data_IF_749728457605
#
_entry.id   IF_749728457605
#
_cell.length_a   1.000
_cell.length_b   1.000
_cell.length_c   1.000
_cell.angle_alpha   90.00
_cell.angle_beta   90.00
_cell.angle_gamma   90.00
#
_symmetry.space_group_name_H-M   'P 1'
#
loop_
_entity.id
_entity.type
_entity.pdbx_description
1 polymer ?
#
# COMPACT_ATOMS: atom_id res chain seq x y z
N UNK A 1 24.48 -6.09 11.42
CA UNK A 1 23.87 -4.70 11.12
C UNK A 1 22.69 -5.05 12.49
N UNK A 2 22.71 -3.86 13.19
CA UNK A 2 21.23 -4.03 13.91
C UNK A 2 20.01 -3.62 13.27
N UNK A 3 18.84 -4.04 13.57
CA UNK A 3 17.48 -3.99 13.15
C UNK A 3 17.15 -2.26 13.18
N UNK A 4 16.53 -1.24 12.28
CA UNK A 4 16.31 -0.40 12.47
C UNK A 4 14.96 -0.20 13.63
N UNK A 5 14.57 0.83 14.06
CA UNK A 5 13.14 1.21 14.82
C UNK A 5 12.33 1.39 13.39
N UNK A 6 11.02 0.66 13.95
CA UNK A 6 9.85 0.20 13.01
C UNK A 6 9.46 2.00 11.91
N UNK A 7 9.80 2.79 12.93
CA UNK A 7 9.27 4.30 12.03
C UNK A 7 10.43 4.53 11.01
N UNK A 8 11.54 4.38 11.62
CA UNK A 8 12.47 4.41 10.89
C UNK A 8 12.14 3.85 9.14
N UNK A 9 12.45 2.76 9.14
CA UNK A 9 11.86 1.47 8.04
C UNK A 9 10.33 2.13 7.40
N UNK A 10 9.31 2.76 8.21
CA UNK A 10 8.28 3.25 7.36
C UNK A 10 8.60 4.26 6.78
N UNK A 11 10.06 5.31 6.97
CA UNK A 11 10.30 6.37 6.14
C UNK A 11 10.81 6.00 5.22
N UNK A 12 11.99 5.01 5.28
CA UNK A 12 12.89 4.15 4.17
C UNK A 12 11.66 3.64 3.31
N UNK A 13 10.66 2.86 3.48
CA UNK A 13 9.89 2.41 2.85
C UNK A 13 9.05 3.28 1.73
N UNK A 14 8.42 4.45 2.54
CA UNK A 14 8.06 5.36 1.42
C UNK A 14 9.18 6.33 0.91
N UNK A 15 9.74 6.29 1.16
CA UNK A 15 11.10 6.93 0.16
C UNK A 15 11.49 6.08 -0.59
N UNK A 16 11.57 4.69 -0.54
CA UNK A 16 12.56 3.79 -1.48
C UNK A 16 12.26 3.81 -2.76
N UNK A 17 10.74 3.48 -2.87
CA UNK A 17 10.22 3.65 -4.40
C UNK A 17 10.74 4.71 -5.29
N UNK A 18 10.79 6.29 -4.24
CA UNK A 18 11.41 7.29 -5.45
C UNK A 18 12.31 7.23 -5.44
N UNK A 19 13.57 6.80 -4.75
CA UNK A 19 15.21 6.29 -4.82
C UNK A 19 15.44 5.32 -5.91
N UNK A 20 14.40 4.30 -6.27
CA UNK A 20 15.19 3.54 -7.18
C UNK A 20 14.73 4.16 -8.38
N UNK A 21 13.96 4.97 -8.54
CA UNK A 21 13.75 5.27 -10.15
C UNK A 21 13.05 4.08 -10.45
N UNK A 22 13.62 3.37 -11.62
CA UNK A 22 12.95 1.86 -12.00
C UNK A 22 12.66 0.89 -11.55
N UNK A 23 12.01 -0.33 -12.10
CA UNK A 23 11.77 -1.51 -11.54
C UNK A 23 10.48 -2.31 -11.97
N UNK A 24 10.30 -3.36 -12.10
CA UNK A 24 9.51 -4.58 -12.80
C UNK A 24 9.64 -5.85 -11.57
N UNK A 25 8.35 -5.80 -10.94
CA UNK A 25 7.90 -7.12 -10.43
C UNK A 25 6.96 -7.97 -10.50
N UNK A 26 7.06 -9.30 -10.46
CA UNK A 26 6.27 -10.41 -10.31
C UNK A 26 5.36 -10.37 -8.76
N UNK A 27 4.46 -9.97 -8.69
CA UNK A 27 3.23 -10.22 -7.59
C UNK A 27 2.57 -10.90 -7.16
N UNK A 28 2.42 -12.10 -6.31
CA UNK A 28 0.97 -12.55 -6.16
C UNK A 28 0.10 -12.22 -5.28
N UNK A 29 -1.01 -12.26 -5.19
CA UNK A 29 -1.97 -11.12 -4.54
C UNK A 29 -2.94 -12.85 -4.12
N UNK A 30 -3.22 -12.48 -2.70
CA UNK A 30 -3.86 -13.19 -1.96
C UNK A 30 -5.21 -12.77 -1.60
N UNK A 31 -6.33 -13.36 -1.46
CA UNK A 31 -7.48 -12.88 -0.32
C UNK A 31 -8.18 -11.94 -1.27
N UNK A 32 -7.89 -11.80 -2.54
CA UNK A 32 -9.07 -11.00 -3.51
C UNK A 32 -10.89 -11.10 -3.91
N UNK A 33 -11.48 -12.35 -2.85
CA UNK A 33 -12.57 -12.52 -2.56
C UNK A 33 -12.38 -14.16 -3.41
N UNK A 34 -11.71 -14.33 -3.87
CA UNK A 34 -10.94 -15.71 -5.04
C UNK A 34 -10.25 -16.55 -4.16
N UNK A 35 -10.58 -18.18 -3.90
CA UNK A 35 -10.01 -19.01 -3.14
C UNK A 35 -8.54 -18.89 -3.92
N UNK A 36 -8.30 -19.07 -5.03
CA UNK A 36 -7.08 -18.80 -5.72
C UNK A 36 -5.66 -17.68 -5.69
N UNK A 37 -4.88 -17.45 -5.20
CA UNK A 37 -3.79 -16.77 -5.26
C UNK A 37 -3.85 -15.88 -7.03
N UNK A 38 -3.35 -14.74 -7.51
CA UNK A 38 -3.27 -14.28 -8.87
C UNK A 38 -2.17 -13.76 -8.77
N UNK A 39 -1.30 -13.71 -10.23
CA UNK A 39 -0.21 -13.47 -10.23
C UNK A 39 -0.39 -12.31 -11.20
N UNK A 40 0.19 -11.34 -11.15
CA UNK A 40 0.37 -9.96 -11.78
C UNK A 40 1.98 -9.52 -11.82
N UNK A 41 1.92 -8.66 -13.00
CA UNK A 41 3.02 -8.22 -13.51
C UNK A 41 3.17 -6.43 -13.22
N UNK A 42 3.70 -6.09 -12.67
CA UNK A 42 3.79 -4.60 -12.62
C UNK A 42 5.23 -4.05 -12.86
N UNK A 43 5.28 -2.96 -13.69
CA UNK A 43 6.32 -2.15 -13.79
C UNK A 43 6.05 -0.64 -13.55
N UNK A 44 7.20 -0.03 -12.73
CA UNK A 44 7.12 0.71 -12.12
C UNK A 44 8.30 1.99 -12.48
N UNK A 45 7.79 2.93 -13.11
CA UNK A 45 9.01 4.17 -13.58
C UNK A 45 9.39 5.31 -12.30
N UNK A 46 8.01 5.83 -12.39
CA UNK A 46 7.80 7.00 -11.37
C UNK A 46 6.46 6.56 -10.39
N UNK A 47 6.42 8.11 -9.24
CA UNK A 47 5.35 7.52 -8.84
C UNK A 47 4.14 7.80 -9.89
N UNK A 48 3.79 8.71 -10.98
CA UNK A 48 2.51 8.35 -11.45
C UNK A 48 3.25 8.03 -12.86
N UNK A 49 3.73 6.76 -12.95
CA UNK A 49 4.44 6.54 -13.63
C UNK A 49 4.53 4.53 -13.81
N UNK A 50 3.42 3.88 -13.58
CA UNK A 50 3.10 2.44 -13.39
C UNK A 50 2.45 1.81 -14.64
N UNK A 51 2.38 0.43 -14.43
CA UNK A 51 1.57 -0.89 -15.34
C UNK A 51 1.14 -1.46 -14.69
N UNK A 52 0.23 -2.04 -14.50
CA UNK A 52 -0.08 -3.76 -13.89
C UNK A 52 -1.11 -4.52 -15.13
N UNK A 53 -0.12 -5.55 -15.33
CA UNK A 53 -1.02 -6.83 -16.34
C UNK A 53 -1.00 -8.20 -15.45
N UNK A 54 -2.41 -8.67 -15.69
CA UNK A 54 -2.41 -9.79 -14.92
C UNK A 54 -2.81 -10.79 -16.29
N UNK A 55 -3.06 -12.32 -15.91
CA UNK A 55 -2.93 -13.22 -16.93
C UNK A 55 -3.64 -12.51 -17.88
N UNK A 56 -5.09 -12.18 -18.00
CA UNK A 56 -5.91 -11.68 -18.87
C UNK A 56 -5.73 -10.40 -19.90
N UNK A 57 -4.22 -9.75 -19.61
CA UNK A 57 -3.46 -8.63 -19.81
C UNK A 57 -3.37 -7.25 -19.23
N UNK A 58 -3.68 -5.95 -19.25
CA UNK A 58 -4.18 -4.92 -18.96
C UNK A 58 -4.67 -4.64 -17.63
N UNK A 59 -4.63 -4.80 -16.42
CA UNK A 59 -5.32 -4.67 -15.86
C UNK A 59 -5.86 -2.90 -15.23
N UNK A 60 -4.26 -1.99 -15.17
CA UNK A 60 -4.48 -0.90 -14.89
C UNK A 60 -2.99 -0.78 -15.61
N UNK A 61 -3.04 1.43 -15.91
CA UNK A 61 -2.30 1.83 -16.07
C UNK A 61 -2.13 3.72 -15.73
N UNK A 62 -1.36 4.05 -15.20
CA UNK A 62 -1.05 5.34 -14.89
C UNK A 62 0.15 6.10 -15.94
N UNK A 63 -0.15 6.76 -16.55
CA UNK A 63 0.26 7.46 -17.67
C UNK A 63 0.94 8.84 -18.10
N UNK A 64 0.41 9.50 -16.13
CA UNK A 64 1.58 10.19 -15.91
C UNK A 64 0.66 11.52 -15.41
N UNK A 65 -0.52 11.60 -16.39
CA UNK A 65 -2.11 12.59 -16.48
C UNK A 65 -3.34 12.17 -15.63
N UNK A 66 -3.20 10.07 -15.89
CA UNK A 66 -4.41 9.72 -14.83
C UNK A 66 -4.17 8.00 -15.16
N UNK A 67 -5.21 7.72 -14.37
CA UNK A 67 -5.31 6.27 -13.83
C UNK A 67 -6.13 5.43 -15.16
N UNK A 68 -5.99 4.57 -15.91
CA UNK A 68 -6.62 4.41 -16.88
C UNK A 68 -7.11 2.49 -16.38
N UNK A 69 -8.19 2.11 -16.20
CA UNK A 69 -8.69 1.38 -15.62
C UNK A 69 -9.78 0.72 -15.84
N UNK A 70 -10.26 -1.04 -15.82
CA UNK A 70 -11.40 -1.43 -16.69
C UNK A 70 -12.62 -1.13 -15.29
N UNK A 71 -13.43 -0.61 -15.74
CA UNK A 71 -15.01 -0.08 -15.00
C UNK A 71 -16.10 -1.22 -15.73
N UNK A 72 -16.58 -2.49 -14.97
CA UNK A 72 -17.56 -3.36 -15.56
C UNK A 72 -16.45 -3.46 -17.17
N UNK A 73 -17.36 -3.27 -18.09
CA UNK A 73 -17.07 -3.83 -19.85
C UNK A 73 -16.40 -2.75 -20.31
N UNK A 74 -15.91 -1.59 -19.63
CA UNK A 74 -15.18 -0.05 -20.29
C UNK A 74 -14.21 0.41 -19.56
N UNK A 75 -12.78 1.05 -20.43
CA UNK A 75 -12.43 1.59 -19.88
C UNK A 75 -12.08 3.31 -19.53
N UNK A 76 -12.25 3.55 -18.25
CA UNK A 76 -12.48 4.55 -17.61
C UNK A 76 -10.89 5.36 -17.23
N UNK A 77 -11.21 6.42 -17.63
CA UNK A 77 -9.77 7.62 -17.15
C UNK A 77 -10.26 7.93 -15.33
N UNK A 78 -9.74 7.50 -14.86
CA UNK A 78 -9.98 7.50 -13.15
C UNK A 78 -8.94 8.70 -12.81
N UNK A 79 -9.03 9.72 -11.87
CA UNK A 79 -8.22 10.77 -11.80
C UNK A 79 -7.19 10.08 -10.60
N UNK A 80 -5.97 10.34 -10.12
CA UNK A 80 -5.25 9.87 -9.20
C UNK A 80 -6.30 10.23 -7.75
N UNK A 81 -5.89 9.15 -7.00
CA UNK A 81 -6.95 8.98 -5.85
C UNK A 81 -8.85 8.53 -5.96
N UNK A 82 -9.08 8.32 -7.12
CA UNK A 82 -10.10 7.58 -7.46
C UNK A 82 -10.17 5.83 -8.00
N UNK A 83 -8.48 5.26 -8.33
CA UNK A 83 -8.45 4.50 -9.03
C UNK A 83 -8.68 3.33 -7.67
N UNK A 84 -9.79 2.34 -8.21
CA UNK A 84 -9.45 1.19 -7.29
C UNK A 84 -8.42 -0.12 -7.96
N UNK A 85 -7.33 0.48 -7.55
CA UNK A 85 -6.16 -0.17 -7.64
C UNK A 85 -6.09 -1.75 -6.18
N UNK A 86 -5.80 -2.92 -6.73
CA UNK A 86 -5.62 -3.95 -5.28
C UNK A 86 -4.92 -3.25 -4.27
N UNK A 87 -6.05 -3.13 -3.37
CA UNK A 87 -5.98 -2.41 -2.05
C UNK A 87 -4.26 -2.92 -1.96
N UNK A 88 -3.80 -4.37 -1.97
CA UNK A 88 -2.97 -5.44 -2.00
C UNK A 88 -1.59 -4.67 -2.61
N UNK A 89 -1.69 -4.21 -3.92
CA UNK A 89 -0.60 -3.45 -4.41
C UNK A 89 -0.50 -1.74 -3.77
N UNK A 90 -1.47 -1.13 -3.52
CA UNK A 90 -0.90 0.13 -2.52
C UNK A 90 -0.04 0.02 -1.65
N UNK A 91 -0.68 -1.13 -0.57
CA UNK A 91 -0.19 -1.39 0.39
C UNK A 91 1.72 -2.28 0.32
N UNK A 92 1.93 -2.19 -0.59
CA UNK A 92 3.44 -2.07 -1.29
C UNK A 92 3.68 -1.20 -1.55
N UNK A 93 2.95 -0.03 -1.44
CA UNK A 93 3.88 1.32 -2.06
C UNK A 93 3.12 1.63 -3.13
N UNK A 94 3.31 0.52 -4.41
CA UNK A 94 3.20 0.76 -5.52
C UNK A 94 2.10 1.16 -6.04
N UNK A 95 2.26 2.77 -6.43
CA UNK A 95 1.18 4.03 -6.52
C UNK A 95 1.62 4.96 -5.19
N UNK A 96 0.49 5.61 -4.49
CA UNK A 96 0.24 6.32 -3.26
C UNK A 96 0.60 5.72 -2.07
N UNK A 97 1.58 4.93 -1.68
CA UNK A 97 1.98 4.55 -0.79
C UNK A 97 1.00 4.66 1.31
N UNK A 98 -0.37 4.14 0.91
CA UNK A 98 -1.34 4.16 2.00
C UNK A 98 -1.26 3.72 3.31
N UNK A 99 -0.15 2.89 3.68
CA UNK A 99 0.27 2.33 5.12
C UNK A 99 1.16 2.98 5.66
N UNK A 100 2.39 3.86 5.29
CA UNK A 100 3.24 4.41 6.14
C UNK A 100 2.27 6.02 6.31
N UNK A 101 1.22 6.63 5.81
CA UNK A 101 0.79 7.60 5.68
C UNK A 101 0.25 7.75 7.24
N UNK A 102 -0.18 6.63 7.77
CA UNK A 102 -1.18 6.80 9.19
C UNK A 102 -0.44 5.65 10.00
N UNK A 103 0.96 6.38 10.71
CA UNK A 103 1.60 5.79 11.94
C UNK A 103 1.03 5.12 12.97
N UNK A 104 -0.29 6.36 13.11
CA UNK A 104 -1.32 6.08 13.90
C UNK A 104 -2.38 5.14 13.77
N UNK A 105 -2.23 4.36 12.65
CA UNK A 105 -3.25 3.48 12.68
C UNK A 105 -2.87 2.05 12.72
N UNK A 106 -1.25 1.99 13.20
CA UNK A 106 -0.56 0.70 14.58
C UNK A 106 -0.12 1.33 15.38
N UNK A 107 -0.86 0.60 16.43
CA UNK A 107 -0.05 0.91 18.14
C UNK A 107 1.43 0.14 18.51
N UNK A 108 1.68 -0.82 17.86
CA UNK A 108 3.08 -1.62 18.23
C UNK A 108 3.81 -2.28 16.97
N UNK A 109 4.92 -2.55 17.01
CA UNK A 109 5.60 -3.17 16.02
C UNK A 109 6.25 -4.03 16.62
N UNK A 110 6.48 -5.25 16.66
CA UNK A 110 7.35 -6.27 17.40
C UNK A 110 8.35 -6.88 15.68
N UNK A 111 9.38 -6.94 16.00
CA UNK A 111 10.43 -7.55 14.96
C UNK A 111 10.38 -8.94 15.09
N UNK A 112 10.90 -9.75 13.67
CA UNK A 112 11.03 -10.77 13.60
C UNK A 112 12.48 -10.69 13.42
N UNK A 113 13.65 -11.40 13.94
CA UNK A 113 14.96 -10.83 13.77
C UNK A 113 15.50 -12.54 12.72
N UNK A 114 14.52 -13.29 12.52
CA UNK A 114 14.91 -14.61 11.95
C UNK A 114 15.31 -13.81 10.76
N UNK A 115 16.47 -14.73 10.04
CA UNK A 115 16.52 -14.42 8.36
C UNK A 115 15.88 -15.26 7.57
N UNK A 116 15.46 -14.51 6.68
CA UNK A 116 14.68 -15.08 5.81
C UNK A 116 14.81 -14.16 4.38
N UNK A 117 14.45 -14.68 3.29
CA UNK A 117 14.12 -13.78 2.00
C UNK A 117 12.91 -13.88 1.46
N UNK A 118 12.89 -12.88 0.83
CA UNK A 118 11.35 -12.45 0.34
C UNK A 118 11.78 -12.54 -1.63
N UNK A 119 11.49 -12.86 -2.77
CA UNK A 119 12.45 -12.95 -3.86
C UNK A 119 13.81 -12.72 -3.98
N UNK A 120 14.07 -13.68 -3.17
CA UNK A 120 15.55 -13.94 -2.94
C UNK A 120 16.42 -12.89 -2.33
N UNK A 121 15.64 -11.98 -1.93
CA UNK A 121 16.43 -11.00 -1.25
C UNK A 121 16.38 -10.73 0.60
N UNK A 122 17.32 -10.55 0.80
CA UNK A 122 17.56 -10.74 2.41
C UNK A 122 16.06 -9.31 3.08
N UNK A 123 15.42 -9.82 3.77
CA UNK A 123 14.76 -8.95 4.32
C UNK A 123 14.31 -8.09 5.60
N UNK A 124 14.17 -7.40 6.58
CA UNK A 124 13.40 -6.95 7.70
C UNK A 124 12.01 -7.46 7.35
N UNK A 125 11.71 -8.27 8.52
CA UNK A 125 9.95 -8.19 9.20
C UNK A 125 9.42 -8.29 10.38
N UNK A 126 8.15 -7.12 10.00
CA UNK A 126 7.70 -6.56 11.28
C UNK A 126 6.13 -6.90 11.35
N UNK A 127 6.18 -7.26 12.45
CA UNK A 127 4.35 -7.51 13.07
C UNK A 127 3.75 -5.78 13.24
N UNK A 128 2.74 -5.55 12.38
CA UNK A 128 2.24 -4.47 12.47
C UNK A 128 0.90 -4.94 13.52
N UNK A 129 0.76 -4.08 14.79
CA UNK A 129 -0.98 -4.76 15.05
C UNK A 129 -1.45 -3.17 15.29
N UNK A 130 -3.12 -3.62 15.27
CA UNK A 130 -3.55 -2.44 15.12
C UNK A 130 -4.60 -2.31 16.25
N UNK A 131 -4.85 -1.07 16.62
CA UNK A 131 -5.66 -0.71 18.14
C UNK A 131 -7.21 -0.79 17.26
N UNK A 132 -7.91 -1.94 17.27
CA UNK A 132 -9.52 -2.82 17.52
C UNK A 132 -9.55 -3.88 16.45
N UNK A 133 -10.43 -3.67 15.67
CA UNK A 133 -11.26 -4.93 14.80
C UNK A 133 -10.30 -4.92 13.31
N UNK A 134 -10.02 -2.84 13.02
CA UNK A 134 -9.45 -2.96 11.07
C UNK A 134 -8.46 -2.04 11.27
N UNK A 135 -7.23 -1.94 10.66
CA UNK A 135 -7.31 -3.05 10.34
C UNK A 135 -6.31 -4.13 10.71
N UNK A 136 -6.76 -5.26 10.12
CA UNK A 136 -5.88 -6.48 11.24
C UNK A 136 -4.79 -6.89 11.35
N UNK A 137 -3.92 -7.08 12.38
CA UNK A 137 -2.61 -7.26 12.78
C UNK A 137 -1.63 -7.72 11.10
N UNK A 138 -0.81 -7.51 10.79
CA UNK A 138 -0.10 -8.00 9.35
C UNK A 138 1.29 -8.29 9.59
N UNK A 139 1.80 -9.01 9.02
CA UNK A 139 3.83 -9.14 8.71
C UNK A 139 3.95 -8.36 7.43
N UNK A 140 5.08 -6.94 7.77
CA UNK A 140 5.25 -6.48 6.27
C UNK A 140 6.88 -6.84 6.17
N UNK A 141 7.28 -7.27 5.39
CA UNK A 141 8.71 -7.43 4.86
C UNK A 141 9.13 -6.43 4.03
N UNK A 142 10.45 -5.97 4.54
CA UNK A 142 10.96 -4.76 3.64
C UNK A 142 12.29 -5.42 3.10
N UNK A 143 12.70 -4.68 1.80
CA UNK A 143 14.44 -5.21 1.83
C UNK A 143 15.14 -4.56 2.22
N UNK A 144 16.19 -5.34 2.79
CA UNK A 144 17.38 -4.59 3.55
C UNK A 144 18.61 -3.73 2.95
N UNK A 145 18.52 -3.99 1.58
CA UNK A 145 19.17 -2.63 0.68
C UNK A 145 18.29 -1.57 0.22
N UNK A 146 17.11 -1.62 -0.11
CA UNK A 146 16.31 -0.56 -0.78
C UNK A 146 15.14 -0.37 -0.03
N UNK A 147 14.76 -0.85 1.09
CA UNK A 147 13.53 -1.26 1.96
C UNK A 147 12.07 -0.83 1.44
N UNK A 148 12.24 -1.20 -0.02
CA UNK A 148 11.14 -1.56 -0.93
C UNK A 148 10.40 -2.80 0.32
N UNK A 149 8.84 -2.36 0.36
CA UNK A 149 7.88 -3.46 0.67
C UNK A 149 8.14 -4.91 -0.42
N UNK A 150 8.30 -6.10 0.20
CA UNK A 150 8.69 -7.10 -0.94
C UNK A 150 7.16 -8.03 -0.44
N UNK A 151 6.81 -7.98 0.45
CA UNK A 151 5.83 -8.64 1.48
C UNK A 151 4.67 -7.81 2.56
N UNK A 152 3.39 -8.55 2.17
CA UNK A 152 2.81 -7.73 3.54
C UNK A 152 1.89 -8.86 2.97
N UNK A 153 0.85 -9.91 4.72
CA UNK A 153 0.06 -10.15 4.97
C UNK A 153 -0.48 -10.52 5.95
N UNK A 154 -1.82 -10.37 6.19
CA UNK A 154 -2.73 -10.36 7.36
C UNK A 154 -2.27 -11.45 8.26
N UNK A 155 -2.42 -11.24 9.69
CA UNK A 155 -1.85 -12.51 10.35
C UNK A 155 -2.42 -14.01 9.95
N UNK A 156 -3.77 -14.11 9.91
CA UNK A 156 -4.72 -14.88 9.26
C UNK A 156 -4.38 -15.60 8.15
N UNK A 157 -3.35 -15.10 7.02
CA UNK A 157 -2.68 -15.26 6.04
C UNK A 157 -3.97 -15.39 4.78
N UNK A 158 -5.38 -14.64 5.60
CA UNK A 158 -6.48 -14.85 4.19
C UNK A 158 -5.89 -13.94 3.27
N UNK A 159 -5.67 -12.69 3.38
CA UNK A 159 -4.92 -11.55 2.45
C UNK A 159 -3.65 -11.52 2.62
N UNK A 160 -2.92 -10.59 1.46
CA UNK A 160 -1.63 -10.33 1.35
C UNK A 160 -0.80 -10.12 -0.15
N UNK A 161 0.16 -10.00 -0.80
CA UNK A 161 0.70 -9.74 -1.30
C UNK A 161 2.18 -9.68 -1.22
N UNK A 162 2.87 -10.83 -2.08
CA UNK A 162 4.11 -11.22 -1.80
C UNK A 162 4.80 -10.65 -3.48
N UNK A 163 6.15 -10.34 -3.49
CA UNK A 163 7.07 -9.85 -4.65
C UNK A 163 7.46 -11.21 -4.66
N UNK A 164 7.39 -12.26 -6.27
CA UNK A 164 7.51 -13.30 -6.31
C UNK A 164 9.16 -13.07 -7.03
N UNK A 165 9.15 -12.12 -7.92
CA UNK A 165 10.84 -12.01 -8.60
C UNK A 165 10.32 -10.17 -8.65
N UNK A 166 11.42 -9.65 -8.74
CA UNK A 166 11.98 -8.27 -8.94
C UNK A 166 13.47 -8.37 -9.43
N UNK A 167 13.38 -7.17 -10.37
CA UNK A 167 14.20 -6.63 -11.58
C UNK A 167 14.32 -5.09 -11.10
N UNK A 168 15.48 -4.80 -10.63
CA UNK A 168 15.49 -3.31 -9.86
C UNK A 168 16.80 -2.88 -11.29
N UNK A 169 17.18 -3.34 -12.27
CA UNK A 169 17.92 -3.32 -13.76
C UNK A 169 17.07 -2.60 -14.84
N UNK A 170 15.71 -2.94 -14.49
CA UNK A 170 14.70 -2.96 -15.62
C UNK A 170 15.03 -1.27 -15.63
N UNK A 171 14.44 -1.04 -17.44
CA UNK A 171 14.94 0.44 -17.46
C UNK A 171 13.41 0.52 -18.46
N UNK A 172 12.83 1.66 -17.62
CA UNK A 172 11.63 2.42 -18.31
C UNK A 172 11.43 2.58 -19.97
N UNK A 173 11.19 2.24 -20.37
CA UNK A 173 10.83 2.60 -21.88
C UNK A 173 9.53 3.25 -22.07
N UNK A 174 9.18 4.65 -22.34
CA UNK A 174 8.46 5.31 -22.12
C UNK A 174 7.05 5.17 -23.08
N UNK A 175 7.01 4.29 -23.95
CA UNK A 175 5.69 3.96 -24.82
C UNK A 175 4.95 2.69 -24.09
N UNK A 176 5.67 1.82 -22.77
CA UNK A 176 5.21 1.27 -22.08
C UNK A 176 4.05 1.77 -20.98
N UNK A 177 4.17 2.81 -21.10
CA UNK A 177 3.21 4.02 -20.04
C UNK A 177 2.40 4.17 -20.54
N UNK A 178 2.58 4.66 -22.19
CA UNK A 178 1.24 4.99 -23.09
C UNK A 178 0.05 4.73 -22.94
N UNK A 179 -0.85 4.79 -23.06
CA UNK A 179 -2.62 4.47 -22.72
C UNK A 179 -2.52 4.35 -24.91
N UNK A 180 -2.59 3.36 -25.24
CA UNK A 180 -2.99 2.59 -26.70
C UNK A 180 -4.31 2.41 -26.91
N UNK A 181 -5.04 1.76 -25.87
CA UNK A 181 -6.83 1.42 -25.97
C UNK A 181 -7.53 2.58 -26.37
N UNK A 182 -9.09 2.20 -26.32
CA UNK A 182 -10.10 3.22 -26.68
C UNK A 182 -10.24 4.18 -25.67
N UNK A 183 -10.95 5.20 -26.87
CA UNK A 183 -11.05 6.91 -25.88
C UNK A 183 -11.85 6.29 -24.63
N UNK A 184 -11.42 6.79 -23.03
CA UNK A 184 -11.78 6.23 -21.83
C UNK A 184 -13.18 7.29 -22.53
N UNK A 185 -14.75 6.72 -21.89
CA UNK A 185 -15.68 7.32 -21.83
C UNK A 185 -15.96 7.95 -20.01
N UNK A 186 -16.33 9.24 -21.08
CA UNK A 186 -16.22 10.36 -18.97
C UNK A 186 -16.82 10.54 -18.13
N UNK A 187 -17.10 8.90 -17.86
CA UNK A 187 -18.12 8.65 -16.46
C UNK A 187 -16.89 9.28 -14.96
N UNK A 188 -15.94 9.84 -15.16
CA UNK A 188 -15.36 10.47 -13.94
C UNK A 188 -16.02 11.47 -13.41
N UNK A 189 -16.96 12.37 -14.01
CA UNK A 189 -17.41 13.44 -13.21
C UNK A 189 -18.31 12.74 -12.39
N UNK A 190 -19.62 11.76 -12.51
CA UNK A 190 -20.41 11.71 -11.46
C UNK A 190 -19.89 10.58 -10.60
N UNK A 191 -19.04 9.46 -10.73
CA UNK A 191 -17.95 8.57 -10.01
C UNK A 191 -17.50 10.01 -8.78
N UNK A 192 -17.28 10.94 -9.09
CA UNK A 192 -16.59 12.12 -8.43
C UNK A 192 -17.47 12.62 -7.80
N UNK A 193 -18.51 13.04 -7.93
CA UNK A 193 -19.80 13.60 -6.95
C UNK A 193 -20.07 12.59 -5.89
N UNK A 194 -20.55 11.53 -6.12
CA UNK A 194 -20.72 9.97 -5.50
C UNK A 194 -19.81 10.10 -4.54
N UNK A 195 -18.86 10.31 -4.73
CA UNK A 195 -17.74 10.19 -3.94
C UNK A 195 -17.69 11.59 -2.71
N UNK A 196 -17.16 12.64 -3.35
CA UNK A 196 -17.59 13.41 -2.24
C UNK A 196 -18.54 13.98 -1.55
N UNK A 197 -19.90 13.31 -2.15
CA UNK A 197 -21.14 13.24 -0.82
C UNK A 197 -20.67 12.20 -0.92
N UNK A 198 -19.86 10.89 -0.27
CA UNK A 198 -19.69 10.32 0.66
C UNK A 198 -18.81 9.99 1.34
N UNK A 199 -17.33 11.23 1.18
CA UNK A 199 -16.48 11.12 2.65
C UNK A 199 -17.03 12.25 3.64
N UNK A 200 -18.42 13.48 2.40
CA UNK A 200 -18.89 14.67 3.76
C UNK A 200 -20.04 14.01 4.56
N UNK A 201 -20.24 12.47 4.06
CA UNK A 201 -21.21 12.01 4.97
C UNK A 201 -20.82 10.29 5.92
N UNK A 202 -18.84 11.12 5.81
CA UNK A 202 -18.97 10.24 7.05
C UNK A 202 -17.78 11.15 8.10
N UNK A 203 -18.74 11.33 9.03
CA UNK A 203 -17.97 12.16 10.51
C UNK A 203 -16.86 11.79 10.69
N UNK A 204 -15.73 12.61 10.70
CA UNK A 204 -14.60 12.19 11.54
C UNK A 204 -14.76 12.19 12.91
N UNK A 205 -13.92 10.63 12.93
CA UNK A 205 -14.57 10.33 14.39
C UNK A 205 -13.90 11.01 15.49
N UNK A 206 -14.96 11.67 16.15
CA UNK A 206 -14.39 12.41 17.57
C UNK A 206 -13.31 11.74 18.29
N UNK A 207 -12.55 12.82 18.55
CA UNK A 207 -11.20 12.30 18.99
C UNK A 207 -11.76 11.79 20.03
N UNK A 208 -11.51 10.83 21.28
CA UNK A 208 -11.89 10.06 22.41
C UNK A 208 -11.51 11.07 23.27
N UNK A 209 -12.64 11.41 23.80
CA UNK A 209 -12.79 11.66 25.31
C UNK A 209 -11.68 11.25 26.31
N UNK A 210 -10.53 11.57 26.17
CA UNK A 210 -9.82 11.20 27.34
C UNK A 210 -10.42 11.90 28.75
N UNK A 211 -11.31 11.06 29.46
CA UNK A 211 -11.61 11.14 30.72
C UNK A 211 -10.48 11.65 31.30
N UNK A 212 -10.33 13.01 32.14
CA UNK A 212 -9.78 13.58 32.89
C UNK A 212 -9.11 12.58 34.11
N UNK A 213 -8.24 11.79 34.07
CA UNK A 213 -7.80 10.83 35.30
C UNK A 213 -7.29 12.14 36.42
N UNK A 214 -8.52 12.18 37.03
CA UNK A 214 -8.47 12.45 38.49
C UNK A 214 -7.26 12.36 39.47
N UNK A 215 -6.18 12.85 39.38
CA UNK A 215 -5.17 12.86 40.67
C UNK A 215 -5.72 12.74 41.58
N UNK A 216 -5.42 12.15 42.57
CA UNK A 216 -5.85 12.53 44.15
C UNK A 216 -4.69 13.49 44.55
N UNK A 217 -5.58 14.89 45.19
CA UNK A 217 -3.68 16.16 45.41
C UNK A 217 -3.24 15.10 46.68
N UNK A 218 -1.73 15.51 46.58
CA UNK A 218 -1.01 15.10 47.99
C UNK A 218 -2.04 16.22 49.01
N UNK A 219 -2.79 15.42 49.99
CA UNK A 219 -2.70 15.87 51.35
C UNK A 219 -1.76 16.73 52.22
N UNK A 220 -2.45 17.83 51.99
CA UNK A 220 -0.77 18.79 53.19
C UNK A 220 -1.14 18.00 54.99
N UNK A 221 -0.10 17.58 55.24
CA UNK A 221 -0.46 17.43 56.42
C UNK A 221 -0.78 18.82 57.31
N UNK A 222 -1.38 18.99 58.28
CA UNK A 222 -1.29 19.43 59.44
C UNK A 222 -2.23 19.41 60.62
N UNK A 223 -0.91 18.87 61.92
CA UNK A 223 -1.85 18.57 63.69
C UNK A 223 -3.21 18.86 63.66
#
# INVERSE_FOLDING_TARGET
MTTPPWRELAHRARAALDGIGACAATVVLTGMGTAAPRRVDVEFAEPNLWRITGEEGLLALHDGEAVHAPVGEQWERVLTGGCWLPSHLLTLGWGEPQLFEQPRAFREAAFFDEPHEVAGRPVWSVLLSAPGRKPHDMTVSLDRETALVLRWASVDGLHGAEVEALDLSWRARPDVFTWTGPAPTAVGEESRRAREERIDRCPDPAPPEFGATGAPRPGTGSR
#
